data_IF_184130262113
#
_entry.id   IF_184130262113
#
_cell.length_a   1.000
_cell.length_b   1.000
_cell.length_c   1.000
_cell.angle_alpha   90.00
_cell.angle_beta   90.00
_cell.angle_gamma   90.00
#
_symmetry.space_group_name_H-M   'P 1'
#
loop_
_entity.id
_entity.type
_entity.pdbx_description
1 polymer ?
#
# COMPACT_ATOMS: atom_id res chain seq x y z
N UNK A 1 5.38 10.62 -12.88
CA UNK A 1 5.35 9.58 -11.76
C UNK A 1 6.83 9.85 -11.45
N UNK A 2 7.69 8.99 -12.86
CA UNK A 2 9.03 8.43 -12.58
C UNK A 2 9.92 10.16 -12.04
N UNK A 3 9.39 10.69 -12.52
CA UNK A 3 9.96 12.03 -11.93
C UNK A 3 9.91 12.95 -10.74
N UNK A 4 8.65 12.40 -9.65
CA UNK A 4 8.41 12.80 -8.68
C UNK A 4 9.02 11.88 -7.82
N UNK A 5 9.26 10.67 -8.45
CA UNK A 5 9.72 9.29 -7.60
C UNK A 5 11.61 9.42 -7.87
N UNK A 6 11.94 10.09 -8.67
CA UNK A 6 14.15 10.38 -9.16
C UNK A 6 13.64 11.72 -7.78
N UNK A 7 12.80 12.57 -7.55
CA UNK A 7 13.20 13.68 -6.90
C UNK A 7 13.05 13.41 -5.50
N UNK A 8 11.38 12.70 -5.00
CA UNK A 8 11.37 12.47 -3.48
C UNK A 8 11.69 11.21 -2.97
N UNK A 9 12.22 9.95 -3.61
CA UNK A 9 12.67 8.86 -3.43
C UNK A 9 12.12 8.13 -2.28
N UNK A 10 11.02 8.02 -2.54
CA UNK A 10 9.75 7.16 -1.59
C UNK A 10 10.45 6.11 -1.23
N UNK A 11 10.14 5.68 0.32
CA UNK A 11 10.92 4.43 0.28
C UNK A 11 9.45 2.88 0.42
N UNK A 12 8.44 3.43 -0.14
CA UNK A 12 7.64 3.04 -0.73
C UNK A 12 6.54 3.82 -1.86
N UNK A 13 5.73 3.35 -2.30
CA UNK A 13 4.62 3.64 -3.58
C UNK A 13 3.52 2.70 -3.02
N UNK A 14 2.32 4.03 -2.61
CA UNK A 14 1.17 3.37 -2.50
C UNK A 14 0.06 3.74 -2.82
N UNK A 15 -0.80 2.92 -3.48
CA UNK A 15 -1.22 2.74 -4.53
C UNK A 15 -2.99 1.92 -4.28
N UNK A 16 -3.84 2.68 -4.40
CA UNK A 16 -5.00 2.72 -4.14
C UNK A 16 -5.67 0.69 -5.28
N UNK A 17 -5.95 -0.14 -4.59
CA UNK A 17 -6.52 -1.38 -5.21
C UNK A 17 -8.25 -1.25 -6.15
N UNK A 18 -8.01 -0.85 -7.08
CA UNK A 18 -9.55 -0.64 -8.06
C UNK A 18 -9.83 -2.37 -7.86
N UNK A 19 -11.37 -1.73 -7.29
CA UNK A 19 -12.22 -2.41 -7.53
C UNK A 19 -13.73 -1.39 -8.20
N UNK A 20 -14.12 -2.20 -9.57
CA UNK A 20 -15.05 -2.42 -10.03
C UNK A 20 -16.06 -3.20 -9.73
N UNK A 21 -17.32 -2.45 -9.13
CA UNK A 21 -19.02 -3.24 -9.00
C UNK A 21 -20.06 -2.50 -9.44
N UNK A 22 -20.00 -0.92 -10.39
CA UNK A 22 -21.06 -0.11 -10.89
C UNK A 22 -20.60 0.24 -12.36
N UNK A 23 -19.44 0.81 -12.46
CA UNK A 23 -18.67 1.52 -13.70
C UNK A 23 -17.10 0.91 -13.95
N UNK A 24 -17.69 -0.14 -14.96
CA UNK A 24 -15.96 -0.72 -15.80
C UNK A 24 -15.23 0.28 -16.34
N UNK A 25 -16.16 1.46 -17.05
CA UNK A 25 -15.42 2.31 -17.83
C UNK A 25 -14.30 3.17 -16.99
N UNK A 26 -14.92 3.35 -15.80
CA UNK A 26 -14.08 4.39 -15.04
C UNK A 26 -12.77 3.44 -13.97
N UNK A 27 -12.93 2.29 -14.24
CA UNK A 27 -12.65 1.28 -13.30
C UNK A 27 -11.23 1.03 -14.07
N UNK A 28 -11.53 1.01 -15.42
CA UNK A 28 -10.49 0.46 -16.34
C UNK A 28 -9.42 1.69 -16.31
N UNK A 29 -9.39 3.40 -16.71
CA UNK A 29 -8.62 4.13 -16.55
C UNK A 29 -8.09 4.09 -15.41
N UNK A 30 -8.42 4.11 -14.36
CA UNK A 30 -8.15 3.89 -12.86
C UNK A 30 -7.30 2.87 -12.58
N UNK A 31 -7.48 1.61 -13.22
CA UNK A 31 -6.58 0.35 -13.24
C UNK A 31 -5.27 0.78 -14.03
N UNK A 32 -5.40 1.42 -14.93
CA UNK A 32 -4.53 1.50 -16.00
C UNK A 32 -3.63 3.00 -15.51
N UNK A 33 -3.91 3.53 -14.60
CA UNK A 33 -3.25 4.66 -14.25
C UNK A 33 -2.84 3.92 -12.96
N UNK A 34 -3.26 3.42 -12.38
CA UNK A 34 -2.59 2.41 -10.85
C UNK A 34 -1.11 1.51 -11.48
N UNK A 35 -1.53 1.15 -12.83
CA UNK A 35 -0.53 0.13 -13.48
C UNK A 35 1.00 0.38 -14.22
N UNK A 36 0.50 2.35 -13.90
CA UNK A 36 1.79 2.78 -14.45
C UNK A 36 2.49 3.05 -13.31
N UNK A 37 1.82 3.66 -12.06
CA UNK A 37 2.47 3.47 -10.73
C UNK A 37 3.24 2.77 -10.00
N UNK A 38 2.83 1.57 -10.26
CA UNK A 38 3.34 0.10 -10.28
C UNK A 38 4.55 -0.23 -11.03
N UNK A 39 4.94 0.44 -12.13
CA UNK A 39 5.55 0.13 -13.23
C UNK A 39 6.80 0.83 -13.08
N UNK A 40 6.22 1.88 -12.31
CA UNK A 40 7.49 3.19 -12.63
C UNK A 40 8.12 2.79 -11.35
N UNK A 41 7.27 2.22 -10.36
CA UNK A 41 8.04 2.23 -8.56
C UNK A 41 8.83 0.65 -8.81
N UNK A 42 8.21 -0.21 -9.30
CA UNK A 42 9.13 -1.76 -9.85
C UNK A 42 10.62 -0.82 -10.56
N UNK A 43 10.60 -0.12 -11.60
CA UNK A 43 11.69 0.23 -12.12
C UNK A 43 12.72 1.15 -11.35
N UNK A 44 12.14 1.67 -10.30
CA UNK A 44 13.12 2.31 -9.45
C UNK A 44 13.20 1.36 -8.21
N UNK A 45 13.08 0.10 -8.30
CA UNK A 45 13.36 -0.67 -7.57
C UNK A 45 12.67 -0.82 -5.78
N UNK A 46 11.64 0.19 -5.72
CA UNK A 46 10.36 0.98 -5.07
C UNK A 46 9.53 -0.01 -4.65
N UNK A 47 9.05 -0.59 -3.11
CA UNK A 47 8.54 -1.73 -3.43
C UNK A 47 6.96 -0.58 -3.14
N UNK A 48 5.61 -1.45 -3.57
CA UNK A 48 4.38 -0.64 -3.83
C UNK A 48 3.44 -1.80 -2.77
N UNK A 49 2.47 -0.81 -1.94
CA UNK A 49 1.93 -1.16 -1.22
C UNK A 49 0.58 -1.10 -1.58
N UNK A 50 -0.74 -2.25 -1.83
CA UNK A 50 -2.03 -1.87 -2.45
C UNK A 50 -3.05 -1.67 -0.90
N UNK A 51 -3.85 -0.55 -1.32
CA UNK A 51 -4.80 -0.77 -0.07
C UNK A 51 -6.00 -0.26 -1.07
N UNK A 52 -7.06 -1.08 -0.09
CA UNK A 52 -8.31 -1.02 -0.45
C UNK A 52 -9.42 0.56 -0.48
N UNK A 53 -10.01 1.41 -1.02
CA UNK A 53 -10.76 2.54 -0.39
C UNK A 53 -11.27 2.47 0.84
N UNK A 54 -11.75 1.14 1.36
CA UNK A 54 -12.43 0.69 2.39
C UNK A 54 -11.56 0.90 3.26
N UNK A 55 -9.91 0.29 3.32
CA UNK A 55 -9.19 0.66 4.53
C UNK A 55 -8.58 1.77 4.68
N UNK A 56 -8.44 2.74 3.24
CA UNK A 56 -7.98 3.95 3.39
C UNK A 56 -8.92 5.25 4.10
N UNK A 57 -10.24 4.75 3.77
CA UNK A 57 -11.23 5.53 4.93
C UNK A 57 -11.17 5.25 6.30
N UNK A 58 -11.29 3.95 6.72
CA UNK A 58 -11.17 3.20 8.04
C UNK A 58 -9.82 4.23 8.63
N UNK A 59 -8.72 3.79 8.02
CA UNK A 59 -7.44 4.66 8.89
C UNK A 59 -7.27 6.08 8.59
N UNK A 60 -8.39 6.46 8.26
CA UNK A 60 -7.99 8.01 8.70
C UNK A 60 -8.96 8.71 8.68
N UNK A 61 -10.42 8.14 9.22
CA UNK A 61 -11.58 8.33 9.53
C UNK A 61 -12.32 7.35 10.59
N UNK A 62 -11.24 6.04 11.06
CA UNK A 62 -12.14 5.53 12.28
C UNK A 62 -13.12 4.42 11.28
N UNK A 63 -13.96 4.95 10.27
CA UNK A 63 -14.73 4.08 9.81
C UNK A 63 -14.54 3.98 8.01
N UNK A 64 -15.13 2.83 7.15
CA UNK A 64 -14.32 2.22 5.92
C UNK A 64 -15.91 3.19 5.52
N UNK A 65 -17.39 3.68 6.23
CA UNK A 65 -17.87 3.87 5.50
C UNK A 65 -17.84 5.43 5.04
N UNK A 66 -17.03 6.21 5.49
CA UNK A 66 -16.68 7.75 5.59
C UNK A 66 -16.96 8.00 4.02
N UNK A 67 -17.57 9.27 3.84
CA UNK A 67 -17.96 10.03 2.51
C UNK A 67 -16.47 11.08 2.19
N UNK A 68 -16.48 10.98 0.86
CA UNK A 68 -15.44 12.14 0.51
C UNK A 68 -15.24 13.44 1.58
N UNK A 69 -15.94 14.03 1.95
CA UNK A 69 -15.71 15.43 2.88
C UNK A 69 -15.20 15.34 4.30
N UNK A 70 -15.70 14.07 4.83
CA UNK A 70 -15.20 12.85 6.05
C UNK A 70 -13.50 13.16 5.60
N UNK A 71 -13.77 12.38 5.00
CA UNK A 71 -11.91 12.34 4.36
C UNK A 71 -11.43 13.61 4.20
N UNK A 72 -11.91 14.60 3.89
CA UNK A 72 -11.23 15.60 3.30
C UNK A 72 -10.57 16.48 4.66
N UNK A 73 -12.04 16.49 5.73
CA UNK A 73 -11.84 17.46 6.89
C UNK A 73 -10.44 16.56 7.96
N UNK A 74 -10.80 15.47 7.71
CA UNK A 74 -8.77 14.95 8.86
C UNK A 74 -8.26 14.84 7.86
N UNK A 75 -8.09 14.49 6.94
CA UNK A 75 -6.92 14.61 6.56
C UNK A 75 -6.20 16.12 6.54
N UNK A 76 -7.13 17.39 6.37
CA UNK A 76 -7.10 18.74 6.82
C UNK A 76 -6.76 18.91 8.14
N UNK A 77 -7.45 18.38 9.17
CA UNK A 77 -7.23 18.32 10.29
C UNK A 77 -5.76 17.26 10.86
N UNK A 78 -5.83 16.35 10.59
CA UNK A 78 -4.16 15.39 10.63
C UNK A 78 -3.20 16.42 10.38
N UNK A 79 -3.01 16.80 9.15
CA UNK A 79 -1.78 17.22 8.55
C UNK A 79 -1.95 18.67 8.90
N UNK A 80 -2.95 19.12 9.65
CA UNK A 80 -2.55 20.76 10.52
C UNK A 80 -2.66 21.81 9.25
N UNK A 81 -3.58 21.18 7.94
CA UNK A 81 -3.47 22.58 7.07
C UNK A 81 -4.44 23.17 7.59
N UNK A 82 -3.87 24.58 6.81
CA UNK A 82 -4.44 25.94 6.91
C UNK A 82 -6.10 26.07 6.27
N UNK A 83 -5.98 24.79 5.03
CA UNK A 83 -7.35 24.89 4.28
C UNK A 83 -7.60 23.27 3.61
N UNK A 84 -8.48 23.16 3.21
CA UNK A 84 -8.36 21.47 2.39
C UNK A 84 -7.75 21.35 1.16
N UNK A 85 -6.74 20.29 1.08
CA UNK A 85 -6.56 19.96 -0.20
C UNK A 85 -7.45 20.33 -1.40
N UNK A 86 -6.39 20.60 -2.24
CA UNK A 86 -7.47 20.53 -3.92
C UNK A 86 -5.94 20.43 -4.92
N UNK A 87 -6.52 20.11 -5.81
CA UNK A 87 -7.92 19.19 -6.08
C UNK A 87 -8.17 18.36 -5.23
N UNK A 88 -9.16 17.54 -5.61
CA UNK A 88 -10.35 16.84 -4.61
C UNK A 88 -9.69 15.49 -4.59
N UNK A 89 -8.30 14.88 -5.21
CA UNK A 89 -7.87 13.99 -5.53
C UNK A 89 -6.24 14.45 -4.80
N UNK A 90 -5.79 15.57 -4.42
CA UNK A 90 -4.99 15.53 -3.73
C UNK A 90 -5.36 15.01 -1.97
N UNK A 91 -6.46 15.51 -1.71
CA UNK A 91 -7.00 14.66 -0.46
C UNK A 91 -7.06 13.31 -0.34
N UNK A 92 -7.34 12.49 -1.51
CA UNK A 92 -7.47 10.83 -1.76
C UNK A 92 -6.15 10.38 -1.48
N UNK A 93 -5.16 11.17 -2.33
CA UNK A 93 -3.73 10.65 -2.53
C UNK A 93 -2.56 10.95 -0.90
N UNK A 94 -3.38 12.78 -0.11
CA UNK A 94 -2.94 12.24 1.27
C UNK A 94 -3.40 10.96 2.21
N UNK A 95 -4.65 10.77 2.04
CA UNK A 95 -5.62 10.01 2.77
C UNK A 95 -4.65 8.38 2.79
N UNK A 96 -4.68 8.66 1.24
CA UNK A 96 -3.52 6.46 1.02
C UNK A 96 -2.08 6.82 1.33
N UNK A 97 -1.57 7.62 1.44
CA UNK A 97 -0.39 7.54 2.19
C UNK A 97 -0.17 7.94 3.76
N UNK A 98 -1.39 8.21 4.42
CA UNK A 98 -1.76 8.03 6.21
C UNK A 98 -1.89 6.96 6.33
N UNK A 99 -2.70 6.54 5.75
CA UNK A 99 -3.08 5.02 5.52
C UNK A 99 -1.62 3.91 5.28
N UNK A 100 -0.82 3.89 4.69
CA UNK A 100 0.39 3.68 4.33
C UNK A 100 1.24 3.80 5.82
N UNK A 101 1.46 4.93 6.09
CA UNK A 101 2.22 5.08 7.05
C UNK A 101 1.58 4.62 8.29
N UNK A 102 0.43 4.32 8.49
CA UNK A 102 -0.26 3.80 9.77
C UNK A 102 -0.58 2.34 9.77
N UNK A 103 -0.63 1.75 8.78
CA UNK A 103 -0.70 0.18 8.51
C UNK A 103 0.56 -0.37 7.91
N UNK A 104 1.64 0.75 7.19
CA UNK A 104 2.55 -0.26 6.42
C UNK A 104 3.57 -0.63 7.36
N UNK A 105 3.97 -0.10 8.57
CA UNK A 105 4.62 -0.70 10.02
C UNK A 105 4.43 -1.84 10.21
N UNK A 106 2.99 -1.84 10.33
CA UNK A 106 2.17 -3.05 10.92
C UNK A 106 2.66 -4.32 10.41
N UNK A 107 2.36 -4.07 8.65
CA UNK A 107 2.18 -5.04 7.80
C UNK A 107 3.49 -5.50 7.55
N UNK A 108 4.77 -4.54 7.80
CA UNK A 108 6.12 -5.02 7.28
C UNK A 108 6.77 -5.99 8.55
N UNK A 109 6.02 -5.58 9.75
CA UNK A 109 6.55 -6.46 11.14
C UNK A 109 6.23 -7.58 10.49
N UNK A 110 4.71 -8.07 10.15
CA UNK A 110 4.23 -9.29 9.69
C UNK A 110 5.19 -9.97 8.68
N UNK A 111 5.20 -9.14 7.67
CA UNK A 111 5.69 -9.90 6.77
C UNK A 111 7.06 -10.25 6.58
N UNK A 112 7.95 -9.70 7.72
CA UNK A 112 9.12 -9.62 8.59
C UNK A 112 9.40 -11.24 9.33
N UNK A 113 8.53 -11.22 9.78
CA UNK A 113 8.02 -12.65 10.80
C UNK A 113 8.04 -13.74 10.23
N UNK A 114 6.55 -13.64 9.03
CA UNK A 114 6.49 -14.64 8.04
C UNK A 114 7.27 -15.02 7.02
N UNK A 115 8.62 -14.56 6.60
CA UNK A 115 9.48 -14.51 5.99
C UNK A 115 10.55 -15.28 6.63
N UNK A 116 10.51 -15.25 7.90
CA UNK A 116 11.49 -15.48 9.00
C UNK A 116 10.89 -17.06 9.10
N UNK A 117 9.68 -17.40 9.38
CA UNK A 117 8.81 -18.57 9.59
C UNK A 117 9.12 -19.63 8.43
N UNK A 118 9.41 -18.55 7.14
CA UNK A 118 9.35 -19.56 5.83
C UNK A 118 11.01 -20.07 5.57
N UNK A 119 11.54 -19.33 6.22
CA UNK A 119 13.31 -20.07 5.84
C UNK A 119 13.60 -20.41 6.80
N UNK A 120 13.26 -20.85 8.33
CA UNK A 120 13.12 -21.71 9.46
C UNK A 120 13.03 -23.01 8.61
N UNK A 121 11.65 -23.38 8.44
CA UNK A 121 10.43 -23.91 7.42
C UNK A 121 11.88 -24.94 6.58
N UNK A 122 12.06 -24.15 5.58
CA UNK A 122 12.81 -24.31 4.53
C UNK A 122 14.42 -25.28 5.10
N UNK A 123 15.30 -24.51 6.05
CA UNK A 123 16.28 -25.16 6.70
C UNK A 123 16.25 -26.31 7.21
N UNK A 124 14.60 -26.44 8.08
CA UNK A 124 14.25 -28.06 8.40
C UNK A 124 14.11 -28.70 7.63
N UNK A 125 13.56 -28.62 6.38
CA UNK A 125 13.57 -29.67 5.50
C UNK A 125 14.07 -29.95 4.59
N UNK A 126 15.39 -29.32 4.91
CA UNK A 126 16.64 -29.72 3.84
C UNK A 126 17.73 -30.13 5.14
N UNK A 127 17.76 -29.99 6.33
CA UNK A 127 17.71 -30.67 7.27
C UNK A 127 17.63 -32.28 7.69
N UNK A 128 16.17 -32.06 7.30
CA UNK A 128 15.76 -33.66 7.73
C UNK A 128 15.90 -34.49 6.72
N UNK A 129 16.21 -34.04 5.41
CA UNK A 129 16.64 -34.70 3.91
C UNK A 129 18.24 -35.21 3.93
N UNK A 130 18.80 -34.04 4.76
CA UNK A 130 19.93 -34.94 5.15
C UNK A 130 20.30 -35.44 5.82
N UNK A 131 19.70 -36.04 6.68
CA UNK A 131 19.85 -36.80 7.79
C UNK A 131 19.54 -38.10 7.57
N UNK A 132 18.36 -38.31 6.42
CA UNK A 132 18.01 -39.40 5.76
C UNK A 132 18.81 -40.04 4.64
N UNK A 133 19.40 -39.28 4.07
CA UNK A 133 20.52 -39.83 3.46
C UNK A 133 22.21 -40.53 3.90
N UNK A 134 22.13 -39.93 4.58
CA UNK A 134 23.58 -40.30 5.89
C UNK A 134 23.08 -41.81 6.38
N UNK A 135 21.69 -42.64 6.38
CA UNK A 135 21.30 -43.54 7.32
C UNK A 135 21.00 -44.50 6.18
N UNK A 136 21.95 -44.86 5.40
CA UNK A 136 21.79 -45.79 3.92
C UNK A 136 23.27 -46.01 3.40
#
# INVERSE_FOLDING_TARGET
LTLAIAEHRPDVVAVERVFSQHNVRTAMGTAQAAGLAIVAAARAGIPVALHTPTEVKAAVTGSGRADKAQIGAMVTRLLRLAEAPRPADAADALALAICQIWRGAGQAKIAAAQAQVASARARATVQRAATIKVVR
#
